data_IF_163884698781
#
_entry.id   IF_163884698781
#
_cell.length_a   1.000
_cell.length_b   1.000
_cell.length_c   1.000
_cell.angle_alpha   90.00
_cell.angle_beta   90.00
_cell.angle_gamma   90.00
#
_symmetry.space_group_name_H-M   'P 1'
#
loop_
_entity.id
_entity.type
_entity.pdbx_description
1 polymer ?
#
# COMPACT_ATOMS: atom_id res chain seq x y z
N UNK A 1 10.94 3.13 -33.62
CA UNK A 1 10.43 2.05 -33.07
C UNK A 1 11.23 1.40 -32.46
N UNK A 2 12.47 0.83 -32.86
CA UNK A 2 13.78 0.04 -32.32
C UNK A 2 13.79 0.97 -30.82
N UNK A 3 14.15 1.98 -30.69
CA UNK A 3 14.47 2.48 -29.58
C UNK A 3 12.96 2.49 -28.41
N UNK A 4 12.18 2.44 -28.44
CA UNK A 4 11.10 1.91 -27.60
C UNK A 4 10.75 0.28 -27.36
N UNK A 5 11.44 -0.66 -28.13
CA UNK A 5 11.90 -1.80 -28.21
C UNK A 5 12.72 -2.42 -26.99
N UNK A 6 14.20 -1.57 -27.13
CA UNK A 6 15.37 -1.50 -26.66
C UNK A 6 14.91 -1.20 -25.39
N UNK A 7 14.19 0.19 -25.08
CA UNK A 7 13.88 0.43 -23.60
C UNK A 7 12.91 -0.80 -22.86
N UNK A 8 12.17 -1.09 -23.51
CA UNK A 8 10.79 -2.14 -23.36
C UNK A 8 11.85 -3.32 -22.81
N UNK A 9 13.20 -4.11 -23.58
CA UNK A 9 13.43 -5.09 -23.32
C UNK A 9 14.82 -4.77 -22.47
N UNK A 10 14.84 -4.06 -22.25
CA UNK A 10 15.76 -3.21 -20.56
C UNK A 10 15.27 -2.94 -19.38
N UNK A 11 13.89 -2.49 -19.83
CA UNK A 11 12.68 -3.08 -18.52
C UNK A 11 12.54 -4.57 -18.38
N UNK A 12 12.33 -5.53 -19.49
CA UNK A 12 12.06 -7.05 -18.82
C UNK A 12 13.33 -7.76 -19.09
N UNK A 13 14.75 -7.26 -19.03
CA UNK A 13 15.33 -8.03 -18.47
C UNK A 13 15.87 -7.55 -16.87
N UNK A 14 15.31 -6.12 -16.33
CA UNK A 14 15.15 -5.78 -15.23
C UNK A 14 14.19 -6.64 -14.74
N UNK A 15 12.92 -6.66 -15.32
CA UNK A 15 11.80 -7.67 -14.79
C UNK A 15 12.31 -9.18 -14.59
N UNK A 16 12.82 -9.46 -15.17
CA UNK A 16 14.14 -11.21 -14.57
C UNK A 16 14.41 -11.38 -13.83
N UNK A 17 14.85 -9.89 -13.35
CA UNK A 17 15.68 -9.91 -12.02
C UNK A 17 14.78 -10.21 -10.93
N UNK A 18 15.12 -11.05 -9.90
CA UNK A 18 14.23 -11.38 -8.91
C UNK A 18 13.55 -10.61 -7.93
N UNK A 19 14.55 -9.56 -8.12
CA UNK A 19 14.01 -7.77 -7.74
C UNK A 19 12.41 -7.36 -8.11
N UNK A 20 12.54 -7.66 -8.91
CA UNK A 20 11.20 -7.11 -9.65
C UNK A 20 9.79 -7.74 -9.28
N UNK A 21 10.33 -9.14 -9.39
CA UNK A 21 9.20 -10.06 -8.67
C UNK A 21 9.11 -9.62 -6.98
N UNK A 22 9.66 -9.54 -6.13
CA UNK A 22 10.01 -8.64 -4.82
C UNK A 22 8.92 -7.46 -5.19
N UNK A 23 9.29 -6.40 -6.07
CA UNK A 23 8.65 -4.88 -6.26
C UNK A 23 6.95 -5.32 -6.16
N UNK A 24 6.92 -6.30 -7.76
CA UNK A 24 5.31 -6.48 -7.63
C UNK A 24 4.62 -6.81 -6.41
N UNK A 25 5.45 -7.81 -6.36
CA UNK A 25 4.90 -8.92 -4.55
C UNK A 25 4.30 -7.40 -3.65
N UNK A 26 5.13 -6.45 -3.26
CA UNK A 26 4.94 -5.63 -2.52
C UNK A 26 4.06 -4.90 -2.95
N UNK A 27 4.05 -4.02 -4.04
CA UNK A 27 2.56 -3.49 -4.76
C UNK A 27 1.13 -4.24 -4.79
N UNK A 28 1.56 -5.81 -5.03
CA UNK A 28 0.10 -6.46 -5.11
C UNK A 28 -0.63 -6.41 -3.64
N UNK A 29 0.45 -6.58 -2.76
CA UNK A 29 0.30 -6.80 -0.77
C UNK A 29 -0.70 -4.93 -0.65
N UNK A 30 0.44 -4.28 -0.85
CA UNK A 30 -0.29 -2.57 -0.91
C UNK A 30 -1.73 -2.52 -1.18
N UNK A 31 -1.63 -3.13 -2.55
CA UNK A 31 -2.91 -3.21 -2.94
C UNK A 31 -4.36 -3.56 -2.69
N UNK A 32 -4.03 -4.78 -2.77
CA UNK A 32 -5.03 -5.82 -1.60
C UNK A 32 -5.16 -5.23 -0.22
N UNK A 33 -4.46 -4.67 0.59
CA UNK A 33 -4.55 -3.78 1.81
C UNK A 33 -5.92 -2.96 1.16
N UNK A 34 -4.99 -2.00 0.52
CA UNK A 34 -6.07 -0.92 -0.28
C UNK A 34 -7.56 -1.42 -0.33
N UNK A 35 -7.52 -2.13 -1.05
CA UNK A 35 -8.83 -2.74 -1.65
C UNK A 35 -9.54 -3.41 -0.80
N UNK A 36 -8.65 -3.76 0.35
CA UNK A 36 -9.65 -4.51 1.54
C UNK A 36 -10.39 -3.31 2.22
N UNK A 37 -9.38 -2.36 2.94
CA UNK A 37 -10.35 -1.05 3.11
C UNK A 37 -11.06 -0.39 2.62
N UNK A 38 -11.04 -0.24 1.54
CA UNK A 38 -12.24 0.38 0.27
C UNK A 38 -13.42 -0.13 -0.02
N UNK A 39 -13.07 -1.21 0.66
CA UNK A 39 -14.32 -2.47 -0.22
C UNK A 39 -15.24 -2.51 1.63
N UNK A 40 -14.30 -1.91 2.69
CA UNK A 40 -15.31 -2.11 4.09
C UNK A 40 -15.78 -0.62 4.11
N UNK A 41 -14.90 0.60 3.39
CA UNK A 41 -15.41 1.96 3.28
C UNK A 41 -16.57 1.56 2.46
N UNK A 42 -16.49 1.27 1.71
CA UNK A 42 -17.82 1.60 0.57
C UNK A 42 -18.75 0.96 1.35
N UNK A 43 -19.36 -0.14 2.12
CA UNK A 43 -19.93 -0.52 2.89
C UNK A 43 -20.54 0.18 3.70
N UNK A 44 -19.94 1.31 4.42
CA UNK A 44 -19.88 2.53 5.33
C UNK A 44 -20.72 3.67 4.77
N UNK A 45 -20.65 3.80 3.39
CA UNK A 45 -20.61 5.21 2.91
C UNK A 45 -22.32 5.37 2.88
N UNK A 46 -22.96 6.20 3.27
CA UNK A 46 -23.99 6.49 3.29
C UNK A 46 -24.67 6.81 2.23
N UNK A 47 -24.35 6.92 1.10
CA UNK A 47 -24.54 7.18 -0.52
C UNK A 47 -24.63 6.00 -1.04
N UNK A 48 -23.84 4.46 -0.47
CA UNK A 48 -24.64 3.24 -0.97
C UNK A 48 -25.71 2.70 -0.11
N UNK A 49 -25.82 2.98 1.25
CA UNK A 49 -26.91 3.13 2.06
C UNK A 49 -28.23 3.39 1.72
N UNK A 50 -27.84 4.43 1.07
CA UNK A 50 -29.38 5.03 0.84
C UNK A 50 -29.53 4.88 -0.71
N UNK A 51 -28.72 4.43 -1.76
CA UNK A 51 -29.19 3.69 -2.57
C UNK A 51 -29.74 2.33 -2.70
N UNK A 52 -29.90 1.66 -1.13
CA UNK A 52 -30.17 0.60 -1.18
C UNK A 52 -29.05 -0.67 -1.76
N UNK A 53 -28.16 -0.85 -1.96
CA UNK A 53 -27.40 -1.60 -2.81
C UNK A 53 -26.44 -2.44 -1.91
N UNK A 54 -26.90 -1.83 -0.52
CA UNK A 54 -25.15 -2.80 0.19
C UNK A 54 -26.46 -3.02 1.53
N UNK A 55 -26.96 -4.41 1.85
CA UNK A 55 -27.24 -5.18 2.75
C UNK A 55 -27.11 -5.21 4.15
N UNK A 56 -25.82 -4.55 4.54
CA UNK A 56 -25.29 -4.87 5.29
C UNK A 56 -25.17 -3.53 6.33
N UNK A 57 -26.31 -3.52 7.78
CA UNK A 57 -26.51 -2.74 8.65
C UNK A 57 -25.26 -2.46 9.41
N UNK A 58 -24.29 -1.16 8.95
CA UNK A 58 -23.11 -0.93 9.66
C UNK A 58 -23.10 0.42 10.68
N UNK A 59 -23.04 0.46 11.54
CA UNK A 59 -23.50 1.75 12.18
C UNK A 59 -22.88 3.15 11.84
N UNK A 60 -23.72 4.34 12.14
CA UNK A 60 -23.53 5.46 10.99
C UNK A 60 -22.18 6.24 11.65
N UNK A 61 -20.92 6.85 10.89
CA UNK A 61 -19.83 6.61 11.30
C UNK A 61 -19.99 8.17 11.76
N UNK A 62 -19.53 8.45 12.79
CA UNK A 62 -19.32 9.93 13.27
C UNK A 62 -17.94 10.50 12.62
N UNK A 63 -18.45 11.88 12.32
CA UNK A 63 -17.41 13.00 11.55
C UNK A 63 -16.10 12.48 12.07
N UNK A 64 -15.80 12.48 13.23
CA UNK A 64 -14.57 12.23 13.86
C UNK A 64 -13.72 11.25 13.72
N UNK A 65 -14.58 9.84 13.34
CA UNK A 65 -14.13 8.39 12.51
C UNK A 65 -13.77 8.66 11.19
N UNK A 66 -14.44 8.90 10.36
CA UNK A 66 -14.30 9.56 8.89
C UNK A 66 -12.79 10.49 8.97
N UNK A 67 -12.73 11.44 9.78
CA UNK A 67 -11.50 12.11 9.56
C UNK A 67 -10.58 11.42 9.64
N UNK A 68 -10.99 10.31 10.69
CA UNK A 68 -9.28 9.83 11.22
C UNK A 68 -9.02 8.38 10.22
N UNK A 69 -10.24 8.10 9.30
CA UNK A 69 -10.20 7.07 8.62
C UNK A 69 -9.17 7.78 7.22
N UNK A 70 -9.67 9.14 6.91
CA UNK A 70 -8.85 9.87 5.84
C UNK A 70 -7.97 10.23 6.09
N UNK A 71 -7.27 10.37 7.12
CA UNK A 71 -5.81 10.97 7.54
C UNK A 71 -5.06 9.50 7.43
N UNK A 72 -5.66 8.56 7.73
CA UNK A 72 -5.48 7.08 7.88
C UNK A 72 -4.87 6.59 6.38
N UNK A 73 -5.60 6.58 5.56
CA UNK A 73 -5.58 6.12 3.82
C UNK A 73 -4.36 7.32 3.49
N UNK A 74 -4.05 8.68 3.68
CA UNK A 74 -3.15 9.60 3.10
C UNK A 74 -2.05 9.41 3.72
N UNK A 75 -1.94 8.96 5.45
CA UNK A 75 -0.77 8.13 5.87
C UNK A 75 0.06 6.63 5.29
N UNK A 76 -1.47 6.11 4.97
CA UNK A 76 -0.91 4.52 4.47
C UNK A 76 -0.33 4.52 3.14
N UNK A 77 -0.78 5.82 2.19
CA UNK A 77 -0.34 6.04 0.85
C UNK A 77 0.83 6.33 1.18
N UNK A 78 1.37 7.50 1.82
CA UNK A 78 2.86 8.18 1.77
C UNK A 78 3.45 6.69 2.67
N UNK A 79 3.63 6.39 3.55
CA UNK A 79 3.87 4.93 4.18
C UNK A 79 4.28 3.90 2.76
N UNK A 80 3.78 3.72 1.61
CA UNK A 80 3.35 2.40 1.00
C UNK A 80 4.42 2.97 0.01
N UNK A 81 4.61 4.68 -0.56
CA UNK A 81 5.60 5.11 -1.28
C UNK A 81 6.89 5.14 -0.46
N UNK A 82 6.95 5.52 0.44
CA UNK A 82 8.32 5.40 1.01
C UNK A 82 8.71 4.27 0.94
N UNK A 83 8.06 2.75 1.33
CA UNK A 83 8.57 1.90 1.34
C UNK A 83 9.32 1.23 0.18
N UNK A 84 8.14 1.66 -0.70
CA UNK A 84 8.94 1.17 -2.15
C UNK A 84 9.80 1.99 -3.01
N UNK A 85 10.22 3.59 -2.15
CA UNK A 85 11.28 4.68 -2.33
C UNK A 85 12.49 3.90 -1.78
N UNK A 86 12.24 3.18 -0.76
CA UNK A 86 13.84 2.85 0.26
C UNK A 86 14.04 1.62 -0.42
N UNK A 87 12.99 0.72 -1.00
CA UNK A 87 13.33 -0.59 -1.69
C UNK A 87 13.97 -0.64 -2.98
N UNK A 88 13.59 0.44 -3.42
CA UNK A 88 14.06 0.68 -5.32
C UNK A 88 15.84 1.66 -4.45
N UNK A 89 16.16 2.21 -3.12
CA UNK A 89 17.45 2.47 -2.93
C UNK A 89 18.02 1.32 -2.44
N UNK A 90 17.46 0.10 -1.44
CA UNK A 90 18.60 -0.47 -1.32
C UNK A 90 19.14 -1.54 -2.70
N UNK A 91 17.93 -1.45 -3.60
CA UNK A 91 18.31 -2.32 -4.49
C UNK A 91 19.68 -1.55 -5.52
N UNK A 92 19.90 -0.25 -5.65
CA UNK A 92 20.90 0.37 -5.90
C UNK A 92 21.89 0.38 -5.28
N UNK A 93 22.04 0.24 -4.05
CA UNK A 93 23.29 0.21 -2.78
C UNK A 93 23.64 -0.84 -2.79
N UNK A 94 23.00 -1.93 -2.96
CA UNK A 94 23.38 -3.62 -3.33
C UNK A 94 23.74 -3.56 -4.81
N UNK A 95 23.58 -2.90 -5.95
CA UNK A 95 24.24 -3.20 -7.04
C UNK A 95 25.73 -2.27 -7.09
N UNK A 96 26.32 -0.94 -6.17
CA UNK A 96 27.60 -0.29 -6.31
C UNK A 96 28.14 -1.00 -4.65
N UNK A 97 27.63 -2.37 -4.87
CA UNK A 97 28.57 -2.75 -2.96
C UNK A 97 28.68 -2.08 -1.98
N UNK A 98 27.51 -1.21 -1.60
CA UNK A 98 27.84 -0.07 -0.52
C UNK A 98 26.77 -1.05 0.57
N UNK A 99 27.45 -1.54 0.79
CA UNK A 99 26.80 -2.76 2.31
C UNK A 99 26.07 -2.18 3.48
N UNK A 100 26.92 -1.09 3.69
CA UNK A 100 26.30 -0.12 4.92
C UNK A 100 25.40 0.69 4.40
N UNK A 101 25.10 1.50 3.61
CA UNK A 101 24.12 2.23 3.20
C UNK A 101 22.54 1.01 2.42
N UNK A 102 23.38 -0.16 2.16
CA UNK A 102 21.98 -0.95 1.78
C UNK A 102 21.18 -1.56 3.00
N UNK A 103 21.83 -1.59 3.77
CA UNK A 103 21.68 -1.93 5.48
C UNK A 103 20.44 -1.33 5.73
N UNK A 104 20.75 0.13 6.05
CA UNK A 104 19.97 1.20 6.36
C UNK A 104 18.74 1.54 5.65
N UNK A 105 18.74 1.82 4.25
CA UNK A 105 17.78 1.36 3.32
C UNK A 105 16.73 -0.08 3.79
N UNK A 106 17.34 -0.62 3.78
CA UNK A 106 16.08 -2.24 4.27
C UNK A 106 15.66 -1.53 5.56
N UNK A 107 16.53 -1.18 6.72
CA UNK A 107 15.84 -1.05 8.15
C UNK A 107 14.61 -0.24 7.74
N UNK A 108 14.79 1.11 7.30
CA UNK A 108 14.12 2.25 7.07
C UNK A 108 12.84 1.69 6.15
N UNK A 109 12.68 0.87 5.09
CA UNK A 109 12.27 0.24 4.43
C UNK A 109 11.01 -0.39 5.02
N UNK A 110 11.74 -1.40 6.10
CA UNK A 110 10.71 -2.43 6.95
C UNK A 110 10.24 -1.36 8.37
N UNK A 111 10.61 -0.38 8.50
CA UNK A 111 9.90 0.55 9.20
C UNK A 111 8.66 0.82 8.97
N UNK A 112 8.95 1.63 7.49
CA UNK A 112 7.72 2.41 6.91
C UNK A 112 6.82 1.10 6.39
N UNK A 113 7.24 -0.07 5.98
CA UNK A 113 6.19 -1.34 5.59
C UNK A 113 5.53 -1.34 6.98
N UNK A 114 6.01 -1.53 8.18
CA UNK A 114 5.51 -1.85 9.34
C UNK A 114 4.27 -0.81 9.96
N UNK A 115 4.57 0.54 9.58
CA UNK A 115 4.02 1.03 9.59
C UNK A 115 2.62 1.99 8.88
N UNK A 116 3.15 1.06 7.73
CA UNK A 116 1.38 0.89 6.28
C UNK A 116 0.49 -0.24 7.30
N UNK A 117 1.35 -1.46 7.15
CA UNK A 117 0.29 -2.33 8.23
C UNK A 117 -0.28 -2.33 8.91
N UNK A 118 0.27 -1.46 10.13
CA UNK A 118 -0.44 -0.98 11.37
C UNK A 118 -1.66 0.12 11.06
N UNK A 119 -1.60 0.65 10.32
CA UNK A 119 -2.68 1.10 9.55
C UNK A 119 -3.24 0.96 8.94
N UNK A 120 -3.09 0.12 8.51
CA UNK A 120 -4.32 -0.76 7.46
C UNK A 120 -4.76 -1.59 8.63
N UNK A 121 -4.39 -2.65 9.38
CA UNK A 121 -4.74 -3.18 10.13
C UNK A 121 -5.82 -2.15 11.40
N UNK A 122 -5.68 -1.37 11.62
CA UNK A 122 -6.54 -0.34 12.67
C UNK A 122 -7.62 0.38 11.88
N UNK A 123 -7.22 0.42 10.87
CA UNK A 123 -8.49 0.64 10.01
C UNK A 123 -9.65 -0.90 9.34
N UNK A 124 -9.00 -1.87 9.31
CA UNK A 124 -9.59 -2.83 8.77
C UNK A 124 -10.87 -3.25 10.45
N UNK A 125 -9.63 -3.16 11.85
CA UNK A 125 -10.42 -3.42 13.41
C UNK A 125 -11.45 -2.62 13.72
N UNK A 126 -11.37 -0.86 13.03
CA UNK A 126 -12.21 -0.39 13.35
C UNK A 126 -13.24 -0.80 12.17
N UNK A 127 -13.55 -1.14 11.09
CA UNK A 127 -14.22 -1.45 10.05
C UNK A 127 -15.20 -2.20 10.75
N UNK A 128 -14.34 -3.59 11.56
CA UNK A 128 -15.03 -5.15 12.13
C UNK A 128 -16.41 -4.27 12.92
N UNK A 129 -15.57 -3.43 13.63
CA UNK A 129 -16.43 -2.79 15.12
C UNK A 129 -17.49 -2.41 15.03
N UNK A 130 -17.52 -1.30 13.23
CA UNK A 130 -18.45 -0.85 13.02
C UNK A 130 -19.51 -1.06 12.42
N UNK A 131 -19.47 -2.69 11.65
CA UNK A 131 -20.09 -3.46 10.76
C UNK A 131 -20.59 -4.53 11.60
N UNK A 132 -20.49 -4.74 13.07
CA UNK A 132 -20.83 -6.17 13.83
C UNK A 132 -21.68 -5.70 14.80
#
# INVERSE_FOLDING_TARGET
MKWFIEEITRLIDQLKRWQTWAAIVLIGIFASLAFSVGSFAFRTDGILLYLNRTAGACRELSNGIIIFMFCGMIFFMLTALLTLGEFQQYLQYKQRAAHYQASRSLFWGIGWAAAAICIAVAALVIFNRYCR
#
